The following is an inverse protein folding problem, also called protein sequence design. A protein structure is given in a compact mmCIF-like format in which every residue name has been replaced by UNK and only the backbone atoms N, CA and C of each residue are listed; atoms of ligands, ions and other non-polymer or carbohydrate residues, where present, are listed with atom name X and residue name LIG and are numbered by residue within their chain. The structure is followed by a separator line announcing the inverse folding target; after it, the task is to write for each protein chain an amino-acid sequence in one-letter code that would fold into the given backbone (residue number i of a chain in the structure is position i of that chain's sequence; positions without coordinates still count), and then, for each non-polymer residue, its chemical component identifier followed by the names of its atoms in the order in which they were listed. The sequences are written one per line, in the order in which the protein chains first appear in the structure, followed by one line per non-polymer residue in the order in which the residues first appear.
data_IF_867393001102
#
_entry.id   IF_867393001102
#
_cell.length_a   1.000
_cell.length_b   1.000
_cell.length_c   1.000
_cell.angle_alpha   90.00
_cell.angle_beta   90.00
_cell.angle_gamma   90.00
#
_symmetry.space_group_name_H-M   'P 1'
#
loop_
_entity.id
_entity.type
_entity.pdbx_description
1 polymer ?
#
# COMPACT_ATOMS: atom_id res chain seq x y z
N UNK A 1 -35.12 15.88 31.02
CA UNK A 1 -34.22 14.57 30.29
C UNK A 1 -33.93 15.04 28.81
N UNK A 2 -32.60 15.49 28.45
CA UNK A 2 -32.40 15.59 27.37
C UNK A 2 -31.26 14.44 26.80
N UNK A 3 -31.96 14.64 25.89
CA UNK A 3 -30.28 12.97 24.88
C UNK A 3 -30.07 14.20 24.33
N UNK A 4 -28.52 14.51 24.43
CA UNK A 4 -27.58 15.15 23.87
C UNK A 4 -27.42 14.03 22.66
N UNK A 5 -27.84 13.87 21.26
CA UNK A 5 -27.30 12.98 20.60
C UNK A 5 -25.63 13.56 20.44
N UNK A 6 -24.59 12.86 20.98
CA UNK A 6 -23.17 13.09 20.42
C UNK A 6 -23.26 12.62 18.57
N UNK A 7 -23.15 13.64 17.83
CA UNK A 7 -22.62 13.46 16.37
C UNK A 7 -21.16 12.54 16.88
N UNK A 8 -21.03 11.53 16.82
CA UNK A 8 -19.76 10.51 16.05
C UNK A 8 -19.26 10.76 14.49
N UNK A 9 -18.57 11.89 14.52
CA UNK A 9 -18.13 12.61 13.08
C UNK A 9 -16.84 11.71 13.10
N UNK A 10 -17.09 10.16 12.27
CA UNK A 10 -16.35 9.48 11.62
C UNK A 10 -15.64 10.38 10.73
N UNK A 11 -14.49 10.63 11.43
CA UNK A 11 -13.14 11.62 10.39
C UNK A 11 -12.63 10.30 9.08
N UNK A 12 -13.04 10.81 8.18
CA UNK A 12 -12.42 9.49 7.05
C UNK A 12 -10.86 9.14 7.04
N UNK A 13 -11.00 8.47 7.93
CA UNK A 13 -9.39 7.93 8.25
C UNK A 13 -8.55 6.87 6.88
N UNK A 14 -9.77 6.84 5.66
CA UNK A 14 -9.83 6.36 4.62
C UNK A 14 -9.46 7.26 3.67
N UNK A 15 -9.90 8.64 3.84
CA UNK A 15 -9.27 9.75 2.62
C UNK A 15 -7.88 10.25 2.64
N UNK A 16 -7.25 10.22 3.67
CA UNK A 16 -6.39 10.70 3.93
C UNK A 16 -4.68 9.41 3.66
N UNK A 17 -5.09 8.42 3.37
CA UNK A 17 -4.68 7.09 3.31
C UNK A 17 -4.49 7.05 1.43
N UNK A 18 -5.27 7.46 1.31
CA UNK A 18 -5.69 7.33 -0.22
C UNK A 18 -4.58 8.22 -1.69
N UNK A 19 -4.21 9.42 -0.77
CA UNK A 19 -3.22 10.25 -1.28
C UNK A 19 -1.74 9.81 -0.89
N UNK A 20 -1.62 9.17 0.09
CA UNK A 20 0.02 8.63 -0.17
C UNK A 20 0.22 7.37 -0.92
N UNK A 21 -1.27 6.73 -0.86
CA UNK A 21 -1.07 5.60 -2.07
C UNK A 21 -0.94 6.05 -3.30
N UNK A 22 -1.35 7.03 -3.51
CA UNK A 22 -1.33 7.57 -5.24
C UNK A 22 0.33 8.21 -5.38
N UNK A 23 0.48 8.80 -4.06
CA UNK A 23 2.39 8.99 -3.81
C UNK A 23 3.31 7.94 -3.93
N UNK A 24 2.80 6.85 -3.67
CA UNK A 24 3.98 5.34 -3.54
C UNK A 24 3.89 5.10 -5.41
N UNK A 25 2.39 5.11 -5.67
CA UNK A 25 2.44 4.64 -6.96
C UNK A 25 3.62 5.66 -7.89
N UNK A 26 3.47 7.20 -7.73
CA UNK A 26 4.21 7.92 -8.65
C UNK A 26 5.84 8.00 -8.43
N UNK A 27 6.13 7.72 -7.33
CA UNK A 27 7.83 7.48 -6.81
C UNK A 27 8.41 6.05 -7.02
N UNK A 28 7.51 5.06 -7.06
CA UNK A 28 7.30 3.48 -7.62
C UNK A 28 7.61 3.36 -9.29
N UNK A 29 6.85 4.03 -10.38
CA UNK A 29 7.16 4.20 -11.33
C UNK A 29 8.28 4.96 -11.69
N UNK A 30 8.72 6.07 -10.87
CA UNK A 30 10.03 6.92 -11.38
C UNK A 30 10.97 5.65 -11.40
N UNK A 31 11.32 5.09 -9.82
CA UNK A 31 12.31 3.79 -9.17
C UNK A 31 12.26 2.95 -10.04
N UNK A 32 11.09 2.63 -10.82
CA UNK A 32 10.87 1.12 -11.32
C UNK A 32 12.27 1.08 -13.22
N UNK A 33 12.44 2.64 -13.13
CA UNK A 33 12.64 3.23 -14.54
C UNK A 33 14.00 2.95 -13.97
N UNK A 34 14.85 4.40 -13.29
CA UNK A 34 15.91 4.75 -13.31
C UNK A 34 16.75 3.97 -11.98
N UNK A 35 16.44 3.21 -10.94
CA UNK A 35 17.05 2.97 -9.97
C UNK A 35 18.27 1.33 -11.23
N UNK A 36 19.77 1.41 -10.47
CA UNK A 36 20.09 1.03 -11.07
C UNK A 36 20.71 -0.36 -10.46
N UNK A 37 20.04 -0.81 -9.60
CA UNK A 37 20.22 -1.71 -8.88
C UNK A 37 18.46 -2.66 -8.47
N UNK A 38 19.15 -4.15 -9.37
CA UNK A 38 18.20 -5.19 -9.64
C UNK A 38 17.24 -5.45 -8.85
N UNK A 39 17.70 -5.51 -7.60
CA UNK A 39 16.87 -5.69 -6.32
C UNK A 39 16.20 -4.67 -5.99
N UNK A 40 16.24 -3.62 -6.04
CA UNK A 40 16.07 -2.31 -5.44
C UNK A 40 14.73 -1.67 -6.24
N UNK A 41 15.20 -2.11 -7.85
CA UNK A 41 14.26 -2.02 -8.75
C UNK A 41 12.92 -2.70 -8.75
N UNK A 42 13.04 -4.23 -8.57
CA UNK A 42 11.68 -4.91 -8.70
C UNK A 42 10.94 -4.59 -7.09
N UNK A 43 11.51 -3.99 -6.16
CA UNK A 43 10.60 -3.63 -4.96
C UNK A 43 10.12 -2.56 -5.05
N UNK A 44 10.83 -1.69 -5.98
CA UNK A 44 9.51 -0.68 -6.61
C UNK A 44 8.66 -0.70 -7.73
N UNK A 45 9.20 -2.23 -8.35
CA UNK A 45 7.65 -2.40 -9.28
C UNK A 45 6.73 -3.18 -8.29
N UNK A 46 7.14 -4.10 -7.52
CA UNK A 46 6.15 -4.44 -6.70
C UNK A 46 5.22 -3.44 -5.52
N UNK A 47 5.60 -2.82 -4.99
CA UNK A 47 5.34 -1.44 -4.45
C UNK A 47 4.31 -0.85 -5.26
N UNK A 48 4.33 -0.56 -6.32
CA UNK A 48 4.06 0.33 -7.51
C UNK A 48 2.52 -0.50 -7.77
N UNK A 49 2.52 -2.07 -7.49
CA UNK A 49 1.54 -2.93 -8.19
C UNK A 49 0.81 -3.18 -6.61
N UNK A 50 1.67 -3.13 -5.39
CA UNK A 50 0.41 -3.25 -4.33
C UNK A 50 -0.36 -2.23 -4.08
N UNK A 51 0.21 -0.79 -4.01
CA UNK A 51 -0.58 0.61 -4.13
C UNK A 51 -1.66 0.72 -5.06
N UNK A 52 -1.61 -0.11 -6.30
CA UNK A 52 -2.10 0.50 -7.69
C UNK A 52 -3.51 -0.79 -7.05
N UNK A 53 -3.65 -1.50 -6.66
CA UNK A 53 -4.56 -2.41 -6.55
C UNK A 53 -5.29 -1.57 -5.24
N UNK A 54 -4.56 -1.19 -4.70
CA UNK A 54 -5.19 -0.71 -3.23
C UNK A 54 -5.98 0.85 -3.64
N UNK A 55 -6.08 1.51 -4.54
CA UNK A 55 -6.33 2.47 -4.74
C UNK A 55 -7.37 2.42 -6.04
N UNK A 56 -7.79 1.49 -6.73
CA UNK A 56 -7.80 0.66 -7.61
C UNK A 56 -9.72 0.22 -6.78
N UNK A 57 -9.59 -0.40 -6.05
CA UNK A 57 -10.48 -0.85 -4.46
C UNK A 57 -10.99 0.57 -4.19
N UNK A 58 -10.37 1.85 -3.99
CA UNK A 58 -10.85 2.70 -2.97
C UNK A 58 -10.94 3.95 -3.54
N UNK A 59 -10.71 3.95 -4.83
CA UNK A 59 -11.34 5.44 -5.37
C UNK A 59 -11.82 4.98 -7.08
N UNK A 60 -12.32 6.09 -7.59
CA UNK A 60 -13.15 6.28 -8.83
C UNK A 60 -11.50 6.88 -9.74
N UNK A 61 -11.80 6.28 -11.32
CA UNK A 61 -11.23 6.69 -12.13
C UNK A 61 -10.32 8.62 -12.16
N UNK A 62 -11.91 9.16 -11.86
CA UNK A 62 -11.91 11.13 -11.63
C UNK A 62 -10.68 10.92 -9.69
N UNK A 63 -11.21 10.42 -9.51
CA UNK A 63 -10.67 10.52 -7.89
C UNK A 63 -9.43 10.50 -8.16
N UNK A 64 -8.68 9.30 -9.09
CA UNK A 64 -7.85 8.89 -9.06
C UNK A 64 -7.11 9.95 -9.83
N UNK A 65 -7.56 10.61 -10.78
CA UNK A 65 -6.52 11.43 -11.52
C UNK A 65 -6.53 13.00 -10.82
N UNK A 66 -7.45 13.51 -9.99
CA UNK A 66 -7.07 14.56 -9.21
C UNK A 66 -5.82 14.30 -8.50
N UNK A 67 -5.91 12.98 -7.51
CA UNK A 67 -4.76 12.87 -6.58
C UNK A 67 -3.32 13.05 -7.37
N UNK A 68 -3.21 12.48 -8.78
CA UNK A 68 -2.19 12.20 -9.26
C UNK A 68 -1.57 13.43 -9.20
N UNK A 69 -2.10 14.70 -10.31
CA UNK A 69 -2.27 15.54 -10.23
C UNK A 69 -1.53 16.74 -9.13
N UNK A 70 -2.34 16.38 -7.26
CA UNK A 70 -2.25 16.52 -6.43
C UNK A 70 -0.83 16.69 -5.92
N UNK A 71 -0.56 14.83 -5.85
CA UNK A 71 0.45 14.26 -5.46
C UNK A 71 1.70 14.81 -6.27
N UNK A 72 1.78 14.99 -7.58
CA UNK A 72 2.76 14.91 -8.34
C UNK A 72 3.26 16.51 -7.88
N UNK A 73 2.77 17.51 -7.55
CA UNK A 73 3.20 18.48 -6.98
C UNK A 73 3.76 18.63 -5.87
N UNK A 74 4.45 17.72 -5.26
CA UNK A 74 4.61 17.32 -3.77
C UNK A 74 6.06 16.95 -3.90
N UNK A 75 6.15 16.08 -5.21
CA UNK A 75 7.38 14.99 -5.21
C UNK A 75 8.19 15.75 -5.96
N UNK A 76 9.96 16.34 -5.53
CA UNK A 76 10.97 16.77 -6.32
C UNK A 76 11.99 15.54 -6.04
N UNK A 77 13.24 15.70 -6.22
CA UNK A 77 14.39 15.17 -6.36
C UNK A 77 15.04 14.98 -4.55
N UNK A 78 15.00 15.96 -3.79
CA UNK A 78 15.08 15.49 -2.72
C UNK A 78 14.20 14.84 -1.46
N UNK A 79 12.68 14.45 -1.90
CA UNK A 79 11.95 13.89 -1.08
C UNK A 79 11.71 12.24 -1.77
N UNK A 80 11.67 12.38 -3.27
CA UNK A 80 11.19 11.48 -3.49
C UNK A 80 11.82 9.67 -3.34
N UNK A 81 13.65 9.44 -2.94
CA UNK A 81 13.60 8.86 -2.40
C UNK A 81 13.55 8.12 -0.50
N UNK A 82 13.05 9.15 0.22
CA UNK A 82 12.97 9.18 1.60
C UNK A 82 11.20 7.97 1.05
N UNK A 83 10.68 9.15 0.26
CA UNK A 83 9.29 8.79 0.30
C UNK A 83 8.97 7.27 -0.66
N UNK A 84 9.86 6.94 -1.64
CA UNK A 84 10.08 5.44 -2.15
C UNK A 84 10.01 4.28 -0.59
N UNK A 85 11.07 4.89 0.24
CA UNK A 85 11.61 4.20 0.84
C UNK A 85 10.71 4.01 2.08
N UNK A 86 9.56 4.86 2.63
CA UNK A 86 8.60 4.93 3.47
C UNK A 86 7.78 3.87 2.53
N UNK A 87 7.36 3.97 1.24
CA UNK A 87 6.39 2.94 0.83
C UNK A 87 6.66 1.57 0.48
N UNK A 88 7.65 1.11 0.41
CA UNK A 88 9.04 0.48 0.55
C UNK A 88 8.44 -0.44 1.90
N UNK A 89 8.48 0.07 3.24
CA UNK A 89 8.15 -0.41 4.22
C UNK A 89 6.90 -0.91 4.43
N UNK A 90 5.86 0.04 4.06
CA UNK A 90 4.31 -0.35 3.98
C UNK A 90 4.42 -1.69 3.92
N UNK A 91 4.91 -1.29 2.16
CA UNK A 91 4.86 -3.28 1.22
C UNK A 91 5.35 -4.17 2.41
N UNK A 92 6.27 -4.14 2.84
CA UNK A 92 7.47 -4.92 3.66
C UNK A 92 6.44 -5.58 5.04
N UNK A 93 5.93 -4.48 5.84
CA UNK A 93 4.98 -4.59 6.91
C UNK A 93 3.91 -5.29 6.78
N UNK A 94 3.38 -5.09 5.49
CA UNK A 94 2.00 -6.21 4.85
C UNK A 94 2.47 -7.35 4.76
N UNK A 95 3.63 -7.56 3.77
CA UNK A 95 3.96 -9.13 3.50
C UNK A 95 4.20 -9.77 4.80
N UNK A 96 5.13 -8.96 5.94
CA UNK A 96 5.36 -9.68 7.54
C UNK A 96 4.05 -10.38 7.62
N UNK A 97 3.00 -9.57 7.90
CA UNK A 97 1.63 -9.60 8.38
C UNK A 97 1.14 -11.09 8.09
N UNK A 98 1.25 -10.74 6.48
CA UNK A 98 0.46 -12.17 5.67
C UNK A 98 1.03 -13.09 5.62
N UNK A 99 3.07 -13.26 5.84
CA UNK A 99 3.35 -14.21 5.88
C UNK A 99 3.01 -15.34 7.64
N UNK A 100 2.80 -13.64 8.51
CA UNK A 100 2.25 -14.75 9.85
C UNK A 100 1.33 -15.35 9.83
N UNK A 101 0.21 -14.23 9.28
CA UNK A 101 -0.77 -15.11 9.01
C UNK A 101 -1.04 -16.61 8.31
N UNK A 102 -0.30 -16.66 7.14
CA UNK A 102 -0.22 -17.94 6.49
C UNK A 102 0.17 -18.89 6.88
N UNK A 103 1.32 -18.55 7.91
CA UNK A 103 2.01 -19.91 9.06
C UNK A 103 1.04 -20.01 10.52
N UNK A 104 0.25 -19.43 10.59
CA UNK A 104 -1.07 -20.00 11.42
C UNK A 104 -1.99 -20.48 10.76
N UNK A 105 -2.42 -20.50 9.72
CA UNK A 105 -3.22 -21.03 9.15
C UNK A 105 -2.34 -22.90 8.89
N UNK A 106 -1.72 -22.42 8.19
CA UNK A 106 -0.83 -23.84 8.13
C UNK A 106 -0.74 -25.08 9.72
N UNK A 107 -0.09 -24.55 11.05
CA UNK A 107 0.02 -25.14 12.02
C UNK A 107 -1.82 -25.47 12.28
N UNK A 108 -2.96 -24.61 12.24
CA UNK A 108 -4.27 -24.67 12.73
C UNK A 108 -4.36 -25.90 11.38
N UNK A 109 -4.36 -25.63 10.45
CA UNK A 109 -4.44 -27.26 9.15
C UNK A 109 -3.39 -27.78 8.92
N UNK A 110 -2.75 -29.02 9.46
CA UNK A 110 -1.57 -29.78 9.30
C UNK A 110 -2.16 -30.50 8.30
N UNK A 111 -1.08 -30.53 7.03
CA UNK A 111 -1.69 -31.64 6.04
C UNK A 111 -2.07 -32.87 6.87
N UNK A 112 -3.03 -33.92 6.26
CA UNK A 112 -3.62 -34.91 6.15
C UNK A 112 -2.28 -36.08 6.24
N UNK A 113 -1.83 -36.71 7.46
CA UNK A 113 -0.74 -37.41 6.61
C UNK A 113 -0.75 -38.65 5.41
N UNK A 114 0.56 -38.24 4.69
CA UNK A 114 0.47 -39.03 3.68
C UNK A 114 -0.17 -40.44 3.24
N UNK A 115 -1.23 -40.65 2.43
CA UNK A 115 -1.63 -42.02 2.32
C UNK A 115 -0.85 -43.22 2.02
N UNK A 116 -0.58 -44.13 3.37
CA UNK A 116 0.11 -45.11 2.96
C UNK A 116 -0.12 -46.35 1.73
N UNK A 117 0.90 -46.41 0.60
CA UNK A 117 0.36 -47.22 -0.14
C UNK A 117 0.52 -48.64 0.07
#
# INVERSE_FOLDING_TARGET
MALSLGLVFATPASAQDAGSDVRCILVSNVFSRVEPDVKKKAVAQATGLYFSGRISARMSPAQIKAQIVAQAKTLNKDNSGPVMTACAKVLQENQRMMQGIAMEIQKANPAPPPAKK
#
